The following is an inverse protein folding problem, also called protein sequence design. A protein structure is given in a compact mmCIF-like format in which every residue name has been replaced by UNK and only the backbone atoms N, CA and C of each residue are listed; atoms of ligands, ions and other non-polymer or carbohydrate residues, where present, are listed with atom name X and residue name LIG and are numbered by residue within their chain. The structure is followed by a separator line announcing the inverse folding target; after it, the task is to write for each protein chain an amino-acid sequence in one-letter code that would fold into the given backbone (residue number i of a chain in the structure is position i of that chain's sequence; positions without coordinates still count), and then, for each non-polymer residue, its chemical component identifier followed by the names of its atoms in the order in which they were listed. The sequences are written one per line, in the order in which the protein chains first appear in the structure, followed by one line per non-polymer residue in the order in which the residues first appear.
data_IF_613680515784
#
_entry.id   IF_613680515784
#
_cell.length_a   1.000
_cell.length_b   1.000
_cell.length_c   1.000
_cell.angle_alpha   90.00
_cell.angle_beta   90.00
_cell.angle_gamma   90.00
#
_symmetry.space_group_name_H-M   'P 1'
#
loop_
_entity.id
_entity.type
_entity.pdbx_description
1 polymer ?
#
# COMPACT_ATOMS: atom_id res chain seq x y z
N UNK A 1 -66.56 -20.11 29.90
CA UNK A 1 -65.30 -19.52 30.40
C UNK A 1 -64.59 -19.63 28.73
N UNK A 2 -64.27 -19.24 27.95
CA UNK A 2 -63.13 -18.99 26.95
C UNK A 2 -62.33 -18.12 26.63
N UNK A 3 -62.08 -17.16 27.11
CA UNK A 3 -61.18 -16.01 27.31
C UNK A 3 -60.03 -15.83 27.22
N UNK A 4 -59.62 -17.08 28.12
CA UNK A 4 -57.86 -17.47 28.38
C UNK A 4 -57.03 -18.00 27.35
N UNK A 5 -57.79 -18.66 26.48
CA UNK A 5 -57.22 -19.63 25.14
C UNK A 5 -56.88 -18.52 24.37
N UNK A 6 -57.72 -17.52 23.46
CA UNK A 6 -57.34 -16.59 22.57
C UNK A 6 -56.10 -15.84 22.77
N UNK A 7 -55.92 -15.21 24.14
CA UNK A 7 -55.19 -14.03 24.63
C UNK A 7 -54.07 -14.49 24.47
N UNK A 8 -53.76 -16.19 24.74
CA UNK A 8 -52.07 -16.88 24.80
C UNK A 8 -51.34 -17.11 23.61
N UNK A 9 -52.81 -17.59 22.72
CA UNK A 9 -52.29 -17.70 21.16
C UNK A 9 -51.33 -15.95 20.20
N UNK A 10 -52.20 -15.03 21.11
CA UNK A 10 -51.41 -13.78 20.46
C UNK A 10 -50.16 -13.62 20.88
N UNK A 11 -49.90 -13.80 22.28
CA UNK A 11 -48.94 -13.76 22.80
C UNK A 11 -47.85 -14.10 22.44
N UNK A 12 -47.89 -15.75 22.14
CA UNK A 12 -47.10 -16.66 21.71
C UNK A 12 -46.84 -15.94 19.90
N UNK A 13 -47.62 -15.41 19.11
CA UNK A 13 -47.22 -15.04 18.17
C UNK A 13 -46.83 -13.45 18.19
N UNK A 14 -46.99 -12.71 18.37
CA UNK A 14 -46.23 -11.85 18.91
C UNK A 14 -44.76 -11.99 19.57
N UNK A 15 -44.24 -12.75 20.53
CA UNK A 15 -43.16 -13.13 20.68
C UNK A 15 -42.36 -13.71 20.14
N UNK A 16 -42.92 -14.50 19.43
CA UNK A 16 -42.08 -15.71 18.01
C UNK A 16 -41.85 -14.35 16.79
N UNK A 17 -43.10 -13.74 16.22
CA UNK A 17 -42.49 -12.20 15.40
C UNK A 17 -41.26 -11.90 15.79
N UNK A 18 -41.54 -11.36 16.93
CA UNK A 18 -39.94 -10.39 18.51
C UNK A 18 -38.84 -10.78 17.73
N UNK A 19 -39.19 -12.45 17.94
CA UNK A 19 -38.06 -13.07 18.16
C UNK A 19 -37.00 -12.95 17.03
N UNK A 20 -38.23 -13.57 16.02
CA UNK A 20 -37.59 -13.78 14.07
C UNK A 20 -37.14 -12.31 13.98
N UNK A 21 -37.92 -10.91 14.17
CA UNK A 21 -37.14 -9.83 14.33
C UNK A 21 -35.67 -9.86 14.43
N UNK A 22 -35.57 -9.75 15.60
CA UNK A 22 -34.17 -9.69 16.19
C UNK A 22 -33.27 -10.85 15.79
N UNK A 23 -33.37 -12.08 15.84
CA UNK A 23 -32.52 -12.80 14.42
C UNK A 23 -31.91 -12.62 13.13
N UNK A 24 -33.26 -11.70 12.43
CA UNK A 24 -32.99 -11.03 11.45
C UNK A 24 -31.98 -9.98 11.28
N UNK A 25 -32.15 -9.02 12.33
CA UNK A 25 -31.34 -7.86 12.70
C UNK A 25 -30.05 -8.50 12.83
N UNK A 26 -29.88 -9.63 13.44
CA UNK A 26 -28.78 -9.79 14.39
C UNK A 26 -27.96 -10.69 12.84
N UNK A 27 -28.18 -11.41 12.19
CA UNK A 27 -27.89 -12.33 10.43
C UNK A 27 -27.38 -11.29 9.95
N UNK A 28 -28.10 -10.17 9.51
CA UNK A 28 -28.08 -9.05 8.89
C UNK A 28 -26.98 -7.64 9.09
N UNK A 29 -26.86 -7.66 10.50
CA UNK A 29 -25.99 -6.39 11.04
C UNK A 29 -25.07 -7.10 11.15
N UNK A 30 -24.77 -8.40 11.63
CA UNK A 30 -23.01 -8.69 11.79
C UNK A 30 -21.97 -9.06 10.17
N UNK A 31 -23.46 -8.78 9.13
CA UNK A 31 -22.19 -8.90 7.91
C UNK A 31 -22.29 -7.40 7.39
N UNK A 32 -22.82 -6.44 7.92
CA UNK A 32 -23.06 -5.02 7.25
C UNK A 32 -21.26 -4.32 8.21
N UNK A 33 -21.28 -4.69 9.33
CA UNK A 33 -20.55 -4.55 10.08
C UNK A 33 -19.05 -5.21 9.94
N UNK A 34 -19.03 -6.22 9.23
CA UNK A 34 -18.09 -7.55 8.90
C UNK A 34 -17.56 -6.52 7.30
N UNK A 35 -17.94 -6.22 6.94
CA UNK A 35 -18.21 -5.34 4.88
C UNK A 35 -17.18 -4.15 5.66
N UNK A 36 -18.04 -3.10 6.33
CA UNK A 36 -17.70 -1.67 6.49
C UNK A 36 -16.17 -1.97 7.06
N UNK A 37 -15.88 -3.11 8.17
CA UNK A 37 -13.94 -3.11 8.86
C UNK A 37 -13.47 -3.41 7.46
N UNK A 38 -13.68 -4.07 6.62
CA UNK A 38 -12.68 -5.06 5.32
C UNK A 38 -12.91 -3.56 4.83
N UNK A 39 -14.14 -2.96 4.17
CA UNK A 39 -13.50 -1.37 3.31
C UNK A 39 -12.61 -0.40 3.88
N UNK A 40 -12.91 -0.19 5.25
CA UNK A 40 -12.19 0.58 5.90
C UNK A 40 -10.35 0.16 6.04
N UNK A 41 -10.48 -1.03 6.33
CA UNK A 41 -8.93 -1.88 6.43
C UNK A 41 -8.31 -1.38 4.84
N UNK A 42 -8.74 -1.63 4.02
CA UNK A 42 -8.99 -1.88 2.58
C UNK A 42 -8.30 -0.42 2.27
N UNK A 43 -8.98 0.63 2.43
CA UNK A 43 -8.55 2.52 2.32
C UNK A 43 -7.37 2.82 2.91
N UNK A 44 -7.48 2.19 4.25
CA UNK A 44 -6.15 2.49 5.38
C UNK A 44 -4.82 1.99 4.51
N UNK A 45 -5.07 0.67 4.55
CA UNK A 45 -3.84 -0.05 3.23
C UNK A 45 -3.17 0.47 2.54
N UNK A 46 -4.24 1.24 1.35
CA UNK A 46 -4.04 1.71 0.13
C UNK A 46 -3.55 3.29 0.05
N UNK A 47 -3.42 3.92 1.24
CA UNK A 47 -2.98 5.16 1.77
C UNK A 47 -1.61 5.09 2.13
N UNK A 48 -0.92 3.54 2.56
CA UNK A 48 0.16 3.39 2.83
C UNK A 48 0.60 2.62 1.83
N UNK A 49 0.22 2.38 0.97
CA UNK A 49 0.98 1.49 0.03
C UNK A 49 1.18 2.18 -0.92
N UNK A 50 2.50 2.99 -1.43
CA UNK A 50 3.21 3.86 -2.22
C UNK A 50 2.81 3.47 -3.65
N UNK A 51 1.95 3.96 -4.20
CA UNK A 51 1.80 4.01 -5.71
C UNK A 51 3.11 3.55 -6.64
N UNK A 52 2.77 2.80 -7.48
CA UNK A 52 3.86 2.27 -8.46
C UNK A 52 4.36 3.63 -9.45
N UNK A 53 3.36 4.79 -9.66
CA UNK A 53 3.27 5.83 -10.80
C UNK A 53 4.14 7.25 -9.58
N UNK A 54 4.43 7.10 -8.54
CA UNK A 54 4.79 7.69 -7.09
C UNK A 54 6.18 7.80 -7.49
N UNK A 55 6.66 6.91 -8.19
CA UNK A 55 8.32 6.24 -7.84
C UNK A 55 8.54 7.49 -8.73
N UNK A 56 9.21 8.55 -8.40
CA UNK A 56 10.17 9.57 -9.42
C UNK A 56 11.47 8.70 -9.18
N UNK A 57 11.99 8.06 -10.36
CA UNK A 57 13.43 8.39 -10.82
C UNK A 57 14.41 9.23 -10.30
N UNK A 58 15.28 9.04 -9.38
CA UNK A 58 16.10 10.15 -8.93
C UNK A 58 17.42 10.30 -10.42
N UNK A 59 17.33 9.16 -11.22
CA UNK A 59 18.38 8.95 -12.61
C UNK A 59 18.10 9.83 -13.31
N UNK A 60 16.70 10.37 -13.53
CA UNK A 60 15.58 10.68 -14.80
C UNK A 60 15.73 12.62 -14.71
N UNK A 61 16.21 12.97 -13.19
CA UNK A 61 16.41 14.26 -12.95
C UNK A 61 17.65 15.25 -14.11
N UNK A 62 17.23 15.96 -14.56
CA UNK A 62 17.58 16.60 -15.86
C UNK A 62 18.96 17.38 -15.78
N UNK A 63 19.40 17.90 -14.49
CA UNK A 63 20.74 18.07 -13.70
C UNK A 63 21.11 17.47 -12.73
N UNK A 64 22.33 16.82 -12.79
CA UNK A 64 22.88 16.13 -11.85
C UNK A 64 23.67 16.58 -10.96
N UNK A 65 22.78 16.70 -9.82
CA UNK A 65 23.48 17.95 -8.58
C UNK A 65 24.60 17.26 -8.29
N UNK A 66 24.87 15.97 -7.99
CA UNK A 66 25.98 14.98 -7.53
C UNK A 66 27.72 15.29 -8.30
N UNK A 67 27.36 15.85 -9.85
CA UNK A 67 28.76 16.63 -9.65
C UNK A 67 29.09 17.76 -9.37
N UNK A 68 28.04 18.59 -8.97
CA UNK A 68 29.12 19.44 -8.35
C UNK A 68 29.38 19.35 -6.63
N UNK A 69 29.12 18.35 -5.91
CA UNK A 69 29.38 18.09 -4.88
C UNK A 69 30.73 17.05 -4.96
N UNK A 70 30.76 16.25 -6.08
CA UNK A 70 32.00 15.55 -6.03
C UNK A 70 32.76 16.33 -7.17
N UNK A 71 32.68 17.42 -7.57
CA UNK A 71 33.65 17.87 -8.54
C UNK A 71 34.98 18.33 -7.32
N UNK A 72 34.88 18.44 -6.30
CA UNK A 72 36.11 19.00 -5.03
C UNK A 72 37.16 17.45 -5.27
N UNK A 73 35.96 16.60 -4.51
CA UNK A 73 36.32 14.82 -4.26
C UNK A 73 37.38 14.30 -5.71
N UNK A 74 36.87 14.70 -6.87
CA UNK A 74 37.70 14.00 -7.73
C UNK A 74 38.92 15.07 -8.54
N UNK A 75 38.97 16.72 -8.29
CA UNK A 75 39.68 17.03 -8.00
C UNK A 75 40.55 16.96 -7.18
N UNK A 76 40.75 16.43 -5.71
CA UNK A 76 41.76 15.63 -5.13
C UNK A 76 42.07 14.34 -5.63
N UNK A 77 41.49 13.46 -6.06
CA UNK A 77 41.81 11.67 -6.19
C UNK A 77 42.00 11.81 -7.64
N UNK A 78 42.96 10.62 -8.48
CA UNK A 78 43.03 10.38 -9.45
C UNK A 78 41.59 9.46 -9.97
N UNK A 79 41.08 9.44 -10.97
CA UNK A 79 40.48 8.73 -11.46
C UNK A 79 40.61 6.92 -12.02
N UNK A 80 39.95 6.07 -11.18
CA UNK A 80 40.75 4.94 -11.52
C UNK A 80 39.83 4.13 -12.87
N UNK A 81 40.47 3.50 -13.45
CA UNK A 81 40.46 3.70 -14.79
C UNK A 81 39.37 1.92 -14.65
N UNK A 82 38.41 1.75 -14.95
CA UNK A 82 37.80 0.43 -15.02
C UNK A 82 38.35 -0.58 -16.06
N UNK A 83 38.27 -1.48 -15.49
CA UNK A 83 39.27 -2.56 -16.17
C UNK A 83 38.39 -3.78 -17.12
N UNK A 84 37.06 -3.42 -16.79
CA UNK A 84 35.70 -3.88 -17.79
C UNK A 84 34.87 -2.95 -18.45
N UNK A 85 35.25 -2.22 -19.53
CA UNK A 85 34.43 -1.49 -19.88
C UNK A 85 33.11 -1.94 -20.30
N UNK A 86 33.11 -3.44 -20.90
CA UNK A 86 31.83 -3.94 -21.81
C UNK A 86 31.21 -4.63 -20.71
N UNK A 87 31.43 -4.80 -19.19
CA UNK A 87 30.18 -5.17 -17.80
C UNK A 87 29.55 -4.19 -17.79
N UNK A 88 30.53 -2.88 -17.51
CA UNK A 88 29.90 -1.80 -17.47
C UNK A 88 28.67 -1.07 -18.38
N UNK A 89 28.33 -1.38 -19.32
CA UNK A 89 27.92 -1.28 -20.62
C UNK A 89 26.49 -2.14 -20.59
N UNK A 90 26.73 -3.14 -20.41
CA UNK A 90 25.72 -3.99 -20.68
C UNK A 90 24.93 -4.88 -19.76
N UNK A 91 25.85 -4.91 -18.41
CA UNK A 91 25.17 -5.53 -16.91
C UNK A 91 24.82 -4.43 -15.65
N UNK A 92 25.42 -3.14 -16.24
CA UNK A 92 25.64 -2.11 -15.11
C UNK A 92 24.17 -1.41 -15.11
N UNK A 93 23.18 -1.37 -13.83
CA UNK A 93 22.28 -0.13 -14.57
C UNK A 93 22.61 1.34 -14.62
N UNK A 94 21.79 2.33 -15.22
CA UNK A 94 22.41 3.65 -15.44
C UNK A 94 22.64 4.23 -14.09
N UNK A 95 21.82 4.12 -13.31
CA UNK A 95 22.06 4.48 -11.27
C UNK A 95 23.64 4.10 -11.26
N UNK A 96 23.71 2.67 -11.25
CA UNK A 96 24.97 1.77 -11.11
C UNK A 96 26.36 2.91 -11.77
N UNK A 97 26.02 3.19 -12.96
CA UNK A 97 26.87 3.60 -13.83
C UNK A 97 26.90 5.35 -13.16
N UNK A 98 26.12 5.86 -13.17
CA UNK A 98 26.15 7.23 -12.36
C UNK A 98 27.02 7.22 -10.89
N UNK A 99 26.57 6.27 -10.37
CA UNK A 99 27.56 6.05 -8.69
C UNK A 99 29.05 6.08 -9.38
N UNK A 100 29.24 5.32 -9.84
CA UNK A 100 30.70 4.75 -10.51
C UNK A 100 31.24 6.02 -10.73
N UNK A 101 30.78 7.41 -11.93
CA UNK A 101 30.98 8.00 -12.13
C UNK A 101 31.22 9.07 -11.30
N UNK A 102 30.58 9.32 -10.32
CA UNK A 102 30.62 9.85 -9.00
C UNK A 102 31.94 9.94 -8.04
N UNK A 103 32.12 8.68 -7.61
CA UNK A 103 32.92 7.89 -7.07
C UNK A 103 34.38 8.19 -7.54
N UNK A 104 34.75 8.59 -9.41
CA UNK A 104 35.36 8.87 -10.01
C UNK A 104 36.02 7.27 -10.74
N UNK A 105 34.97 6.16 -10.85
CA UNK A 105 35.36 5.05 -11.82
C UNK A 105 35.01 4.98 -13.02
N UNK A 106 36.01 5.57 -14.07
CA UNK A 106 35.74 5.47 -15.50
C UNK A 106 36.27 4.13 -16.39
#
# INVERSE_FOLDING_TARGET
MTFQHTTANVFVRISFGSMLVVLLVWSTGCQSAIDSTRASTRQFTRQFTPSPHDYRDATDESEDKWQEFTREAKAAHVAEKDPDPWYRRWFMSEKARQTESHLGVE
#
